data_IF_901319896920
#
_entry.id   IF_901319896920
#
_cell.length_a   1.000
_cell.length_b   1.000
_cell.length_c   1.000
_cell.angle_alpha   90.00
_cell.angle_beta   90.00
_cell.angle_gamma   90.00
#
_symmetry.space_group_name_H-M   'P 1'
#
loop_
_entity.id
_entity.type
_entity.pdbx_description
1 polymer ?
#
# COMPACT_ATOMS: atom_id res chain seq x y z
N UNK A 1 0.66 -47.88 3.74
CA UNK A 1 0.29 -48.00 2.98
C UNK A 1 -1.13 -46.78 2.90
N UNK A 2 -0.72 -45.31 2.45
CA UNK A 2 -1.14 -44.55 2.56
C UNK A 2 -2.44 -44.05 1.40
N UNK A 3 -3.61 -43.89 1.19
CA UNK A 3 -4.24 -43.86 0.18
C UNK A 3 -5.14 -42.51 0.42
N UNK A 4 -4.19 -42.34 -1.02
CA UNK A 4 -4.84 -40.85 -1.48
C UNK A 4 -6.13 -40.83 -1.97
N UNK A 5 -7.06 -39.64 -1.37
CA UNK A 5 -8.32 -39.57 -2.05
C UNK A 5 -8.40 -39.56 -3.28
N UNK A 6 -9.05 -40.26 -4.09
CA UNK A 6 -9.27 -39.88 -5.92
C UNK A 6 -10.28 -38.86 -5.64
N UNK A 7 -9.94 -37.39 -5.79
CA UNK A 7 -10.59 -36.79 -6.08
C UNK A 7 -11.48 -36.83 -7.76
N UNK A 8 -12.84 -37.17 -7.92
CA UNK A 8 -13.28 -37.36 -8.90
C UNK A 8 -13.95 -36.08 -9.34
N UNK A 9 -13.62 -34.94 -9.43
CA UNK A 9 -14.45 -33.50 -9.47
C UNK A 9 -14.07 -33.73 -10.87
N UNK A 10 -15.31 -33.79 -11.99
CA UNK A 10 -15.19 -32.91 -13.50
C UNK A 10 -14.79 -31.70 -13.42
N UNK A 11 -13.46 -31.65 -14.03
CA UNK A 11 -13.02 -30.21 -13.83
C UNK A 11 -13.78 -28.86 -14.81
N UNK A 12 -14.53 -28.09 -14.20
CA UNK A 12 -15.01 -26.98 -15.24
C UNK A 12 -14.23 -26.12 -15.84
N UNK A 13 -13.85 -26.44 -17.24
CA UNK A 13 -12.33 -26.27 -17.75
C UNK A 13 -12.51 -24.93 -17.68
N UNK A 14 -13.61 -24.44 -17.30
CA UNK A 14 -13.44 -22.74 -17.20
C UNK A 14 -13.20 -22.17 -15.84
N UNK A 15 -13.19 -23.10 -14.98
CA UNK A 15 -12.75 -22.61 -13.87
C UNK A 15 -11.56 -22.01 -13.73
N UNK A 16 -11.66 -20.48 -13.75
CA UNK A 16 -10.08 -19.80 -13.55
C UNK A 16 -9.51 -19.87 -12.09
N UNK A 17 -7.80 -20.43 -12.09
CA UNK A 17 -6.95 -21.10 -11.38
C UNK A 17 -7.47 -20.25 -9.93
N UNK A 18 -7.82 -21.35 -8.89
CA UNK A 18 -8.07 -20.35 -8.20
C UNK A 18 -6.67 -19.97 -7.21
N UNK A 19 -6.39 -18.67 -7.45
CA UNK A 19 -5.26 -17.74 -6.84
C UNK A 19 -4.81 -18.58 -5.44
N UNK A 20 -3.60 -18.65 -5.16
CA UNK A 20 -3.66 -19.44 -4.09
C UNK A 20 -3.92 -18.43 -3.08
N UNK A 21 -5.18 -18.83 -1.82
CA UNK A 21 -5.63 -18.09 -0.87
C UNK A 21 -4.16 -17.64 -0.16
N UNK A 22 -3.97 -16.41 -0.77
CA UNK A 22 -2.80 -15.90 0.26
C UNK A 22 -3.32 -15.18 1.64
N UNK A 23 -3.63 -16.01 2.81
CA UNK A 23 -3.02 -15.88 3.87
C UNK A 23 -1.66 -14.91 3.31
N UNK A 24 -1.79 -13.73 3.54
CA UNK A 24 -0.59 -13.17 3.51
C UNK A 24 -0.49 -13.42 5.55
N UNK A 25 0.31 -14.33 5.60
CA UNK A 25 0.89 -14.63 6.92
C UNK A 25 1.81 -13.47 7.36
N UNK A 26 0.91 -12.32 8.14
CA UNK A 26 1.49 -11.12 8.31
C UNK A 26 2.73 -11.45 9.36
N UNK A 27 4.01 -11.66 8.65
CA UNK A 27 5.25 -11.89 9.28
C UNK A 27 5.21 -10.78 10.14
N UNK A 28 6.02 -11.31 10.95
CA UNK A 28 6.42 -10.02 12.27
C UNK A 28 7.44 -8.55 12.10
N UNK A 29 7.39 -8.13 12.74
CA UNK A 29 8.38 -6.79 12.09
C UNK A 29 9.52 -6.85 11.15
N UNK A 30 10.03 -6.52 10.35
CA UNK A 30 10.98 -6.39 9.89
C UNK A 30 11.42 -8.14 8.91
N UNK A 31 10.36 -8.65 8.72
CA UNK A 31 10.66 -9.38 7.26
C UNK A 31 9.53 -9.44 6.42
N UNK A 32 10.00 -9.34 4.86
CA UNK A 32 9.50 -9.53 3.90
C UNK A 32 8.16 -10.26 4.03
N UNK A 33 6.74 -10.24 3.46
CA UNK A 33 5.57 -10.86 3.73
C UNK A 33 5.30 -11.29 2.22
N UNK A 34 6.17 -11.08 1.65
CA UNK A 34 6.38 -11.70 0.13
C UNK A 34 7.48 -12.35 -0.41
N UNK A 35 8.50 -12.22 0.30
CA UNK A 35 9.67 -13.49 -0.19
C UNK A 35 10.22 -13.97 1.17
N UNK A 36 9.67 -13.84 2.76
CA UNK A 36 10.57 -13.84 3.81
C UNK A 36 12.04 -13.13 4.16
N UNK A 37 12.67 -12.33 3.41
CA UNK A 37 13.59 -12.04 3.33
C UNK A 37 13.42 -10.78 4.55
N UNK A 38 14.80 -10.42 5.04
CA UNK A 38 14.89 -9.29 5.77
C UNK A 38 15.64 -8.46 5.19
N UNK A 39 16.38 -8.52 4.21
CA UNK A 39 16.71 -7.18 3.70
C UNK A 39 15.96 -6.23 2.68
N UNK A 40 15.46 -5.06 3.69
CA UNK A 40 14.89 -4.13 2.96
C UNK A 40 15.53 -2.51 3.50
N UNK A 41 14.76 -1.93 2.67
CA UNK A 41 15.06 -0.46 2.55
C UNK A 41 14.40 0.49 2.65
N UNK A 42 14.06 1.98 3.19
CA UNK A 42 12.84 2.58 3.36
C UNK A 42 13.08 3.85 2.33
N UNK A 43 12.38 3.82 0.83
CA UNK A 43 13.00 4.47 -0.06
C UNK A 43 12.36 6.17 0.90
N UNK A 44 13.49 7.26 -0.06
CA UNK A 44 13.68 8.50 0.63
C UNK A 44 12.35 9.26 -0.12
N UNK A 45 11.99 8.51 -1.24
CA UNK A 45 10.73 9.00 -2.12
C UNK A 45 9.71 8.09 -2.60
N UNK A 46 8.58 8.21 -2.40
CA UNK A 46 7.96 6.96 -3.09
C UNK A 46 7.44 7.60 -4.49
N UNK A 47 7.05 6.94 -5.67
CA UNK A 47 6.30 7.45 -6.85
C UNK A 47 5.21 7.73 -6.66
N UNK A 48 4.45 7.87 -5.63
CA UNK A 48 3.29 8.49 -5.16
C UNK A 48 2.88 10.11 -4.32
N UNK A 49 4.03 10.54 -4.53
CA UNK A 49 4.12 12.11 -4.24
C UNK A 49 4.64 12.13 -2.20
N UNK A 50 6.08 11.93 -2.07
CA UNK A 50 6.80 13.21 -1.21
C UNK A 50 7.63 12.11 -0.36
N UNK A 51 8.50 12.72 -0.09
CA UNK A 51 9.52 12.30 0.85
C UNK A 51 9.31 11.80 2.21
N UNK A 52 7.95 12.56 2.85
CA UNK A 52 7.09 12.21 4.35
C UNK A 52 6.60 11.31 4.06
N UNK A 53 5.86 10.61 3.21
CA UNK A 53 4.99 9.05 2.81
C UNK A 53 5.83 8.00 3.55
N UNK A 54 7.03 7.69 2.79
CA UNK A 54 7.42 6.69 3.42
C UNK A 54 7.79 6.82 5.24
N UNK A 55 7.95 8.17 5.81
CA UNK A 55 8.10 7.82 7.18
C UNK A 55 6.69 7.28 7.73
N UNK A 56 5.95 8.54 7.40
CA UNK A 56 4.27 7.90 8.10
C UNK A 56 3.96 6.97 8.00
N UNK A 57 4.15 6.58 6.89
CA UNK A 57 3.66 4.99 6.45
C UNK A 57 4.25 3.50 6.90
N UNK A 58 5.36 3.85 7.57
CA UNK A 58 6.55 2.54 7.43
C UNK A 58 6.36 2.08 6.03
N UNK A 59 6.49 2.48 5.28
CA UNK A 59 6.92 2.12 4.08
C UNK A 59 8.38 1.65 3.90
N UNK A 60 8.32 0.28 3.31
CA UNK A 60 9.73 -0.20 3.20
C UNK A 60 9.70 -1.19 1.97
N UNK A 61 10.42 -1.11 1.17
CA UNK A 61 10.86 -2.05 0.26
C UNK A 61 11.44 -2.92 -0.09
N UNK A 62 11.40 -4.33 -0.22
CA UNK A 62 12.57 -5.49 -0.26
C UNK A 62 13.42 -5.39 -1.38
N UNK A 63 14.91 -5.77 -0.67
CA UNK A 63 15.98 -5.71 -1.87
C UNK A 63 15.71 -6.45 -2.88
N UNK A 64 14.75 -7.92 -2.43
CA UNK A 64 15.20 -8.98 -3.36
C UNK A 64 14.00 -8.95 -3.66
N UNK A 65 12.69 -8.76 -3.94
CA UNK A 65 11.63 -9.02 -4.40
C UNK A 65 11.00 -7.80 -5.10
N UNK A 66 11.40 -6.75 -4.55
CA UNK A 66 11.19 -5.00 -5.30
C UNK A 66 9.57 -4.91 -4.57
N UNK A 67 8.76 -5.52 -3.78
CA UNK A 67 7.53 -5.18 -3.47
C UNK A 67 7.30 -4.63 -2.06
N UNK A 68 6.89 -3.52 -2.23
CA UNK A 68 6.88 -2.32 -1.32
C UNK A 68 5.89 -2.90 -0.09
N UNK A 69 5.78 -2.75 1.31
CA UNK A 69 4.97 -3.23 2.62
C UNK A 69 5.34 -2.67 3.57
N UNK A 70 4.43 -2.56 4.74
CA UNK A 70 5.34 -1.91 6.09
C UNK A 70 5.81 -2.60 6.86
N UNK A 71 7.07 -2.24 6.78
CA UNK A 71 7.83 -2.67 7.76
C UNK A 71 7.08 -3.02 9.68
N UNK A 72 6.51 -2.01 10.61
CA UNK A 72 5.68 -2.27 11.28
C UNK A 72 5.03 -3.78 11.24
N UNK A 73 3.67 -3.26 10.47
CA UNK A 73 2.74 -5.28 11.01
C UNK A 73 3.27 -5.47 9.25
N UNK A 74 4.01 -5.84 8.71
CA UNK A 74 4.41 -6.86 7.61
C UNK A 74 2.92 -6.67 6.27
N UNK A 75 2.07 -5.47 6.51
CA UNK A 75 0.73 -5.86 5.71
C UNK A 75 1.18 -4.42 4.28
N UNK A 76 0.03 -4.83 3.97
CA UNK A 76 -0.19 -4.11 2.47
C UNK A 76 -0.18 -2.11 3.39
N UNK A 77 0.69 -1.33 2.50
CA UNK A 77 0.08 -0.37 2.69
C UNK A 77 -0.82 0.58 1.68
N UNK A 78 -1.26 0.17 0.70
CA UNK A 78 -2.32 0.47 0.04
C UNK A 78 -3.23 0.72 0.48
N UNK A 79 -4.20 0.71 1.80
CA UNK A 79 -5.33 1.65 1.83
C UNK A 79 -5.15 2.79 2.39
N UNK A 80 -3.99 2.68 3.44
CA UNK A 80 -3.02 3.69 4.25
C UNK A 80 -2.60 5.11 3.24
N UNK A 81 -2.23 4.27 1.96
CA UNK A 81 -1.46 5.48 0.97
C UNK A 81 -2.68 5.68 0.02
N UNK A 82 -4.01 5.17 0.06
CA UNK A 82 -5.34 5.79 -0.87
C UNK A 82 -5.50 7.31 0.42
N UNK A 83 -6.01 6.83 1.72
CA UNK A 83 -6.26 7.66 2.28
C UNK A 83 -5.22 9.31 2.46
N UNK A 84 -3.98 8.76 2.46
CA UNK A 84 -3.19 10.13 2.89
C UNK A 84 -3.03 10.13 1.28
N UNK A 85 -3.17 9.63 0.25
CA UNK A 85 -3.41 10.77 -1.13
C UNK A 85 -4.73 11.48 -1.11
N UNK A 86 -5.84 11.22 -0.80
CA UNK A 86 -7.23 11.74 -0.58
C UNK A 86 -7.19 13.05 0.57
N UNK A 87 -6.90 13.03 1.61
CA UNK A 87 -7.03 13.90 2.74
C UNK A 87 -5.72 15.08 2.29
N UNK A 88 -4.20 14.83 1.61
CA UNK A 88 -3.46 15.81 0.79
C UNK A 88 -3.76 16.29 -0.05
N UNK A 89 -5.22 15.98 -0.93
CA UNK A 89 -5.78 16.57 -2.08
C UNK A 89 -6.69 17.39 -1.61
N UNK A 90 -7.93 16.53 -0.61
CA UNK A 90 -8.44 17.60 0.17
C UNK A 90 -8.08 18.94 0.92
N UNK A 91 -7.21 18.62 2.12
CA UNK A 91 -6.32 19.81 2.12
C UNK A 91 -6.12 21.01 1.39
N UNK A 92 -4.92 20.82 0.40
CA UNK A 92 -4.65 21.28 -0.51
C UNK A 92 -6.21 22.23 -1.34
N UNK A 93 -6.96 21.67 -1.77
CA UNK A 93 -7.78 22.19 -2.21
C UNK A 93 -8.69 23.07 -1.31
N UNK A 94 -8.85 22.50 0.08
CA UNK A 94 -9.46 23.87 1.09
C UNK A 94 -8.30 24.55 1.33
N UNK A 95 -7.30 24.51 1.53
CA UNK A 95 -6.10 25.73 1.77
C UNK A 95 -6.63 26.67 0.92
N UNK A 96 -7.04 26.31 -0.70
CA UNK A 96 -6.79 27.05 -1.96
C UNK A 96 -8.16 27.91 -1.66
N UNK A 97 -9.19 27.10 -1.77
CA UNK A 97 -10.66 27.79 -1.66
C UNK A 97 -10.33 28.77 -0.14
N UNK A 98 -9.91 28.57 0.62
CA UNK A 98 -9.94 29.02 2.13
C UNK A 98 -8.98 30.62 1.36
N UNK A 99 -7.71 30.29 0.47
CA UNK A 99 -6.93 31.46 0.04
C UNK A 99 -7.68 32.78 -0.23
N UNK A 100 -8.66 31.66 -1.61
CA UNK A 100 -9.40 32.60 -2.39
C UNK A 100 -10.66 33.33 -1.79
N UNK A 101 -11.11 33.44 -1.10
CA UNK A 101 -12.30 33.57 -0.90
C UNK A 101 -12.06 34.25 0.79
N UNK A 102 -10.96 34.85 1.56
CA UNK A 102 -10.58 35.00 2.71
C UNK A 102 -9.73 36.03 2.24
N UNK A 103 -8.35 35.54 1.46
CA UNK A 103 -7.32 36.63 1.84
C UNK A 103 -7.28 37.17 0.16
N UNK A 104 -7.61 36.70 -0.54
CA UNK A 104 -7.34 37.67 -1.92
C UNK A 104 -8.93 38.54 -2.25
N UNK A 105 -9.62 38.52 -1.57
CA UNK A 105 -10.79 39.89 -1.56
C UNK A 105 -10.47 41.15 -1.15
N UNK A 106 -9.59 40.51 0.43
CA UNK A 106 -9.03 42.01 1.03
C UNK A 106 -8.29 42.66 0.42
N UNK A 107 -8.13 42.09 -0.60
CA UNK A 107 -6.91 42.80 -1.48
C UNK A 107 -7.16 43.56 -2.55
N UNK A 108 -8.43 44.43 -2.62
CA UNK A 108 -8.62 45.61 -3.24
C UNK A 108 -8.90 45.35 -4.82
N UNK A 109 -8.79 44.07 -5.47
CA UNK A 109 -9.06 43.64 -7.15
C UNK A 109 -10.16 43.76 -8.01
N UNK A 110 -11.37 44.65 -7.29
CA UNK A 110 -12.37 45.07 -8.01
C UNK A 110 -12.73 46.41 -7.46
#
# INVERSE_FOLDING_TARGET
MSQRPTDNSLENPFQSPVAPSNEYEVRGPGICPYCGQSDFERPVFTHWGGFVGPWLLNHAVCRHCQRGFNAGSGASNLLNIILYQIGSVVLVVAALLICIFYVLPGWGLL
#
